data_IF_418904972722
#
_entry.id   IF_418904972722
#
_cell.length_a   1.000
_cell.length_b   1.000
_cell.length_c   1.000
_cell.angle_alpha   90.00
_cell.angle_beta   90.00
_cell.angle_gamma   90.00
#
_symmetry.space_group_name_H-M   'P 1'
#
loop_
_entity.id
_entity.type
_entity.pdbx_description
1 polymer ?
#
# COMPACT_ATOMS: atom_id res chain seq x y z
N UNK A 1 -71.34 -9.25 74.56
CA UNK A 1 -69.90 -9.90 73.94
C UNK A 1 -70.27 -9.49 72.50
N UNK A 2 -69.41 -8.52 72.22
CA UNK A 2 -69.32 -8.02 70.75
C UNK A 2 -67.49 -7.95 70.12
N UNK A 3 -67.39 -9.60 69.50
CA UNK A 3 -66.25 -10.05 68.89
C UNK A 3 -66.08 -8.91 67.73
N UNK A 4 -65.22 -8.04 67.89
CA UNK A 4 -64.32 -7.26 67.00
C UNK A 4 -63.54 -8.07 65.89
N UNK A 5 -64.04 -8.08 64.89
CA UNK A 5 -63.04 -8.68 63.36
C UNK A 5 -61.85 -7.71 62.93
N UNK A 6 -60.73 -7.97 63.13
CA UNK A 6 -59.71 -6.80 62.71
C UNK A 6 -59.78 -6.94 60.65
N UNK A 7 -60.02 -6.82 59.93
CA UNK A 7 -59.36 -6.83 58.33
C UNK A 7 -57.91 -6.09 58.61
N UNK A 8 -56.98 -6.92 58.11
CA UNK A 8 -55.43 -6.67 57.80
C UNK A 8 -55.40 -6.60 56.10
N UNK A 9 -55.66 -5.10 55.51
CA UNK A 9 -55.59 -4.76 54.55
C UNK A 9 -53.90 -5.23 54.40
N UNK A 10 -53.66 -6.04 53.56
CA UNK A 10 -52.44 -5.66 52.53
C UNK A 10 -52.15 -5.19 51.49
N UNK A 11 -51.40 -4.23 52.15
CA UNK A 11 -51.11 -3.16 50.61
C UNK A 11 -49.62 -3.52 49.83
N UNK A 12 -50.19 -4.75 48.70
CA UNK A 12 -48.82 -4.84 47.71
C UNK A 12 -49.01 -4.19 47.11
N UNK A 13 -47.40 -3.19 47.32
CA UNK A 13 -46.73 -1.84 46.52
C UNK A 13 -46.51 -2.88 45.23
N UNK A 14 -46.44 -3.21 44.48
CA UNK A 14 -46.23 -3.35 42.98
C UNK A 14 -45.13 -2.30 42.49
N UNK A 15 -44.20 -2.92 42.67
CA UNK A 15 -42.61 -1.96 42.71
C UNK A 15 -43.00 -2.04 40.67
N UNK A 16 -42.68 -1.18 40.51
CA UNK A 16 -42.82 -0.83 38.52
C UNK A 16 -41.64 -1.54 37.74
N UNK A 17 -42.02 -2.81 37.26
CA UNK A 17 -40.78 -3.26 36.55
C UNK A 17 -40.69 -2.46 35.48
N UNK A 18 -39.85 -1.92 35.50
CA UNK A 18 -38.81 -0.76 34.22
C UNK A 18 -38.65 -1.65 33.20
N UNK A 19 -39.50 -2.38 32.78
CA UNK A 19 -38.60 -2.94 31.23
C UNK A 19 -38.40 -2.17 30.47
N UNK A 20 -36.51 -1.63 30.31
CA UNK A 20 -36.18 -0.80 29.74
C UNK A 20 -36.57 -1.09 28.16
N UNK A 21 -36.75 -0.67 27.07
CA UNK A 21 -36.89 -0.82 25.68
C UNK A 21 -35.57 -1.16 24.93
N UNK A 22 -35.37 -1.81 23.95
CA UNK A 22 -34.08 -2.17 23.86
C UNK A 22 -33.14 -1.37 23.19
N UNK A 23 -33.68 -0.04 22.99
CA UNK A 23 -32.80 1.31 22.17
C UNK A 23 -32.12 1.39 24.21
N UNK A 24 -32.91 1.61 25.16
CA UNK A 24 -32.29 2.24 26.33
C UNK A 24 -31.02 0.92 26.66
N UNK A 25 -31.66 -0.27 26.44
CA UNK A 25 -30.84 -1.26 26.49
C UNK A 25 -29.19 -1.26 26.43
N UNK A 26 -29.14 -0.67 24.95
CA UNK A 26 -28.36 -0.57 23.90
C UNK A 26 -27.57 0.65 23.92
N UNK A 27 -28.50 1.76 24.71
CA UNK A 27 -27.14 2.87 24.93
C UNK A 27 -27.34 2.61 26.29
N UNK A 28 -27.16 2.08 27.06
CA UNK A 28 -26.44 1.74 28.66
C UNK A 28 -25.11 0.78 28.42
N UNK A 29 -24.76 0.06 27.29
CA UNK A 29 -23.98 -0.57 27.12
C UNK A 29 -22.75 -0.06 25.34
N UNK A 30 -23.09 1.29 25.28
CA UNK A 30 -22.79 2.12 24.33
C UNK A 30 -21.15 2.41 24.59
N UNK A 31 -19.99 1.41 25.04
CA UNK A 31 -19.05 2.09 24.83
C UNK A 31 -18.31 2.78 23.82
N UNK A 32 -16.96 3.51 23.88
CA UNK A 32 -16.03 4.08 22.55
C UNK A 32 -15.79 3.17 21.66
N UNK A 33 -15.42 1.75 22.13
CA UNK A 33 -15.24 1.00 21.18
C UNK A 33 -16.54 0.79 20.39
N UNK A 34 -17.65 0.35 20.95
CA UNK A 34 -19.09 -0.25 20.12
C UNK A 34 -19.10 1.00 19.14
N UNK A 35 -19.01 2.30 19.61
CA UNK A 35 -18.76 3.18 18.86
C UNK A 35 -18.12 3.45 17.13
N UNK A 36 -16.74 3.25 18.26
CA UNK A 36 -15.87 3.25 16.64
C UNK A 36 -16.09 2.04 15.70
N UNK A 37 -17.05 0.96 16.12
CA UNK A 37 -16.65 -0.10 15.04
C UNK A 37 -18.37 0.32 14.29
N UNK A 38 -18.73 0.95 14.97
CA UNK A 38 -20.27 1.62 14.42
C UNK A 38 -19.63 2.60 13.11
N UNK A 39 -18.81 3.25 13.01
CA UNK A 39 -18.69 4.33 12.46
C UNK A 39 -17.78 3.67 11.63
N UNK A 40 -16.80 2.91 11.40
CA UNK A 40 -15.48 2.65 10.67
C UNK A 40 -15.95 1.57 9.92
N UNK A 41 -17.07 0.72 10.09
CA UNK A 41 -17.12 -0.66 9.58
C UNK A 41 -17.28 -0.59 8.05
N UNK A 42 -18.33 0.32 7.26
CA UNK A 42 -18.18 0.29 6.21
C UNK A 42 -16.47 1.04 5.41
N UNK A 43 -15.50 0.87 6.30
CA UNK A 43 -14.52 1.69 5.22
C UNK A 43 -13.40 0.57 5.60
N UNK A 44 -13.95 -0.47 6.49
CA UNK A 44 -13.16 -2.02 6.49
C UNK A 44 -13.35 -2.87 5.37
N UNK A 45 -12.58 -3.10 4.94
CA UNK A 45 -12.75 -3.89 3.70
C UNK A 45 -11.75 -5.45 3.68
N UNK A 46 -12.57 -5.96 3.05
CA UNK A 46 -11.72 -7.69 3.12
C UNK A 46 -10.88 -7.52 1.41
N UNK A 47 -9.81 -7.80 1.25
CA UNK A 47 -8.80 -8.12 0.18
C UNK A 47 -8.63 -9.61 -0.03
N UNK A 48 -9.11 -9.89 -1.24
CA UNK A 48 -8.62 -11.41 -1.43
C UNK A 48 -7.86 -11.41 -2.93
N UNK A 49 -7.20 -12.17 -3.13
CA UNK A 49 -6.16 -12.46 -4.82
C UNK A 49 -6.16 -13.60 -4.79
N UNK A 50 -5.91 -13.56 -6.15
CA UNK A 50 -6.02 -15.51 -7.22
C UNK A 50 -4.71 -15.46 -7.54
N UNK A 51 -4.54 -16.42 -6.90
CA UNK A 51 -3.06 -17.03 -7.67
C UNK A 51 -3.25 -18.07 -8.41
N UNK A 52 -2.33 -18.29 -9.68
CA UNK A 52 -2.46 -19.22 -9.87
C UNK A 52 -0.40 -19.62 -9.86
N UNK A 53 -0.63 -21.17 -8.42
CA UNK A 53 0.64 -21.52 -8.29
C UNK A 53 1.15 -23.00 -9.35
N UNK A 54 2.37 -22.48 -9.94
CA UNK A 54 2.68 -23.86 -10.52
C UNK A 54 3.62 -24.18 -9.77
N UNK A 55 3.13 -25.31 -8.87
CA UNK A 55 3.90 -25.62 -7.88
C UNK A 55 5.06 -27.06 -8.84
N UNK A 56 6.81 -26.10 -8.57
CA UNK A 56 7.78 -26.91 -8.97
C UNK A 56 8.09 -27.64 -7.50
N UNK A 57 8.49 -28.70 -7.64
CA UNK A 57 9.24 -29.08 -6.04
C UNK A 57 10.64 -28.68 -6.08
N UNK A 58 10.60 -27.74 -4.59
CA UNK A 58 12.16 -27.39 -5.15
C UNK A 58 12.17 -26.49 -3.77
N UNK A 59 12.72 -27.28 -2.68
CA UNK A 59 13.19 -26.42 -1.41
C UNK A 59 13.40 -24.87 -1.00
N UNK A 60 12.69 -24.40 -0.62
CA UNK A 60 12.77 -22.99 -0.64
C UNK A 60 12.20 -22.62 1.16
N UNK A 61 12.38 -22.74 2.40
CA UNK A 61 11.66 -22.17 3.71
C UNK A 61 11.14 -20.77 3.57
N UNK A 62 9.74 -20.63 3.25
CA UNK A 62 9.18 -19.45 3.68
C UNK A 62 8.29 -19.44 5.00
N UNK A 63 9.00 -19.38 5.95
CA UNK A 63 8.26 -19.96 7.33
C UNK A 63 7.13 -18.67 7.85
N UNK A 64 6.82 -17.62 6.77
CA UNK A 64 5.12 -16.92 6.85
C UNK A 64 4.12 -17.84 6.51
N UNK A 65 4.55 -18.52 4.78
CA UNK A 65 3.92 -19.07 4.69
C UNK A 65 2.93 -20.40 4.76
N UNK A 66 4.50 -21.15 5.66
CA UNK A 66 3.96 -22.26 6.57
C UNK A 66 3.13 -22.83 7.31
N UNK A 67 2.61 -21.54 7.42
CA UNK A 67 1.29 -21.31 8.63
C UNK A 67 0.43 -21.91 8.57
N UNK A 68 0.02 -21.63 6.64
CA UNK A 68 -0.93 -23.06 6.29
C UNK A 68 -0.97 -23.54 5.28
N UNK A 69 -0.40 -24.61 6.03
CA UNK A 69 0.04 -26.10 5.36
C UNK A 69 -1.18 -27.08 4.90
N UNK A 70 -0.86 -27.33 3.64
CA UNK A 70 -2.03 -28.28 2.89
C UNK A 70 -1.13 -29.89 2.45
N UNK A 71 -0.63 -30.55 2.90
CA UNK A 71 0.30 -31.40 2.06
C UNK A 71 -0.16 -32.48 1.17
N UNK A 72 0.68 -32.45 -0.20
CA UNK A 72 0.22 -33.35 -1.33
C UNK A 72 0.88 -33.48 -2.09
N UNK A 73 1.20 -34.46 -2.90
CA UNK A 73 2.44 -34.76 -4.25
C UNK A 73 1.48 -34.88 -5.50
N UNK A 74 0.68 -33.58 -5.83
CA UNK A 74 0.35 -33.71 -7.22
C UNK A 74 0.54 -32.21 -7.77
N UNK A 75 0.68 -32.16 -8.76
CA UNK A 75 1.01 -30.45 -9.82
C UNK A 75 -0.72 -30.71 -10.07
N UNK A 76 -1.31 -29.72 -9.02
CA UNK A 76 -2.34 -29.05 -9.89
C UNK A 76 -2.34 -27.47 -9.65
N UNK A 77 -2.96 -27.10 -10.62
CA UNK A 77 -3.38 -25.75 -10.95
C UNK A 77 -4.51 -25.35 -10.12
N UNK A 78 -4.05 -25.21 -9.01
CA UNK A 78 -5.03 -24.99 -7.57
C UNK A 78 -5.28 -23.43 -7.47
N UNK A 79 -6.59 -22.51 -7.52
CA UNK A 79 -6.27 -21.28 -7.20
C UNK A 79 -6.05 -21.12 -5.48
N UNK A 80 -5.09 -20.53 -5.30
CA UNK A 80 -5.11 -19.99 -3.90
C UNK A 80 -5.77 -18.86 -3.47
N UNK A 81 -6.60 -18.39 -2.70
CA UNK A 81 -6.87 -17.20 -2.33
C UNK A 81 -5.55 -17.47 -1.02
N UNK A 82 -5.32 -15.41 -1.24
CA UNK A 82 -5.03 -15.01 0.04
C UNK A 82 -5.80 -14.13 0.28
N UNK A 83 -6.05 -14.15 1.64
CA UNK A 83 -7.01 -13.26 2.51
C UNK A 83 -6.38 -12.46 3.20
N UNK A 84 -6.82 -11.09 3.22
CA UNK A 84 -6.55 -10.14 4.45
C UNK A 84 -7.51 -8.90 4.37
N UNK A 85 -6.88 -8.14 4.84
CA UNK A 85 -7.67 -6.57 5.40
C UNK A 85 -7.16 -5.42 4.73
N UNK A 86 -8.03 -4.60 4.45
CA UNK A 86 -7.75 -3.32 3.92
C UNK A 86 -9.11 -1.98 4.89
N UNK A 87 -8.15 -1.01 4.63
CA UNK A 87 -9.04 0.02 4.59
C UNK A 87 -9.13 1.60 3.72
N UNK A 88 -10.44 1.58 3.67
CA UNK A 88 -10.43 3.34 2.83
C UNK A 88 -9.83 4.34 3.34
N UNK A 89 -8.57 5.12 2.49
CA UNK A 89 -8.30 6.82 2.93
C UNK A 89 -8.80 7.18 2.39
N UNK A 90 -9.28 7.09 1.28
CA UNK A 90 -9.95 8.81 0.39
C UNK A 90 -11.28 7.67 -0.08
N UNK A 91 -12.14 8.84 -0.37
CA UNK A 91 -13.58 8.50 -0.98
C UNK A 91 -13.56 7.88 -1.94
N UNK A 92 -12.87 8.74 -2.92
CA UNK A 92 -12.77 8.19 -4.33
C UNK A 92 -11.94 7.07 -4.76
N UNK A 93 -11.83 5.90 -3.31
CA UNK A 93 -11.57 4.40 -4.09
C UNK A 93 -10.15 3.82 -3.36
N UNK A 94 -9.11 4.66 -2.98
CA UNK A 94 -8.31 4.62 -2.26
C UNK A 94 -8.25 3.85 -0.99
N UNK A 95 -7.27 2.39 -0.96
CA UNK A 95 -7.40 1.61 0.32
C UNK A 95 -6.23 1.11 0.17
N UNK A 96 -5.51 0.89 1.32
CA UNK A 96 -4.59 0.52 2.25
C UNK A 96 -4.34 -0.83 2.73
N UNK A 97 -3.38 -1.55 2.78
CA UNK A 97 -3.36 -2.84 3.17
C UNK A 97 -1.77 -2.83 3.35
N UNK A 98 -1.62 -4.31 3.90
CA UNK A 98 0.14 -4.34 3.83
C UNK A 98 0.06 -4.98 1.89
N UNK A 99 1.60 -5.09 1.65
CA UNK A 99 2.19 -5.54 0.54
C UNK A 99 1.65 -6.91 0.24
N UNK A 100 2.51 -7.84 1.45
CA UNK A 100 2.25 -9.27 1.45
C UNK A 100 1.02 -9.25 0.99
N UNK A 101 0.00 -9.14 1.57
CA UNK A 101 -1.73 -9.48 1.30
C UNK A 101 -1.90 -9.56 -0.57
N UNK A 102 -1.50 -8.77 -0.89
CA UNK A 102 -1.03 -8.91 -2.43
C UNK A 102 -0.32 -8.74 -3.61
N UNK A 103 0.65 -9.36 -2.92
CA UNK A 103 2.10 -9.29 -3.33
C UNK A 103 2.32 -10.41 -4.32
N UNK A 104 1.62 -11.53 -4.13
CA UNK A 104 1.51 -12.82 -5.48
C UNK A 104 -0.16 -12.62 -6.15
N UNK A 105 -0.75 -11.79 -5.89
CA UNK A 105 -2.12 -11.76 -6.86
C UNK A 105 -1.69 -11.12 -8.08
N UNK A 106 -2.54 -12.24 -9.24
CA UNK A 106 -2.21 -11.65 -10.57
C UNK A 106 -4.05 -11.00 -10.55
N UNK A 107 -4.74 -11.06 -9.93
CA UNK A 107 -6.34 -10.40 -9.69
C UNK A 107 -6.28 -9.72 -8.07
N UNK A 108 -6.84 -9.08 -7.94
CA UNK A 108 -7.13 -8.32 -6.81
C UNK A 108 -8.84 -8.17 -6.86
N UNK A 109 -9.32 -8.31 -5.84
CA UNK A 109 -10.67 -8.47 -5.39
C UNK A 109 -10.62 -7.42 -3.81
N UNK A 110 -11.85 -6.16 -3.42
CA UNK A 110 -12.12 -6.12 -2.68
C UNK A 110 -13.47 -6.05 -2.29
N UNK A 111 -13.45 -6.59 -0.94
CA UNK A 111 -15.30 -6.79 -1.09
C UNK A 111 -15.63 -6.05 0.28
N UNK A 112 -16.58 -5.02 0.42
CA UNK A 112 -16.91 -4.26 1.44
C UNK A 112 -18.11 -4.70 2.44
N UNK A 113 -18.26 -4.21 3.26
CA UNK A 113 -19.07 -4.43 4.26
C UNK A 113 -21.14 -4.45 4.27
N UNK A 114 -21.05 -4.15 2.93
CA UNK A 114 -22.49 -4.32 2.31
C UNK A 114 -22.16 -5.71 1.10
N UNK A 115 -21.07 -5.95 1.52
CA UNK A 115 -21.08 -7.59 -0.08
C UNK A 115 -20.72 -7.09 -1.13
N UNK A 116 -20.75 -5.80 -1.63
CA UNK A 116 -20.10 -5.21 -2.81
C UNK A 116 -18.41 -5.64 -3.13
N UNK A 117 -18.62 -6.23 -4.24
CA UNK A 117 -17.20 -6.54 -4.34
C UNK A 117 -16.72 -6.03 -5.93
N UNK A 118 -15.30 -4.87 -5.71
CA UNK A 118 -14.86 -4.38 -6.65
C UNK A 118 -13.86 -5.05 -7.35
N UNK A 119 -13.43 -5.12 -8.20
CA UNK A 119 -11.75 -5.02 -9.09
C UNK A 119 -10.72 -4.11 -8.48
N UNK A 120 -9.48 -4.13 -7.99
CA UNK A 120 -8.31 -3.70 -8.07
C UNK A 120 -8.35 -2.90 -9.54
N UNK A 121 -8.54 -1.91 -9.82
CA UNK A 121 -8.16 -1.44 -11.07
C UNK A 121 -6.48 -0.86 -11.39
N UNK A 122 -5.70 -0.64 -10.40
CA UNK A 122 -4.16 -0.55 -10.00
C UNK A 122 -4.05 -0.87 -8.73
N UNK A 123 -2.82 -1.02 -8.16
CA UNK A 123 -2.22 -0.89 -6.94
C UNK A 123 -0.51 -0.64 -6.74
N UNK A 124 -0.24 -0.12 -5.91
CA UNK A 124 0.82 0.48 -5.81
C UNK A 124 1.90 -0.07 -4.28
N UNK A 125 2.86 -0.38 -4.34
CA UNK A 125 3.59 -1.18 -3.57
C UNK A 125 4.76 -1.11 -2.80
N UNK A 126 5.20 -0.75 -1.45
CA UNK A 126 6.13 -0.60 -1.30
C UNK A 126 6.71 -1.58 -0.17
N UNK A 127 7.82 -2.93 -1.01
CA UNK A 127 7.72 -4.28 -0.24
C UNK A 127 9.12 -4.10 1.17
N UNK A 128 9.46 -3.07 0.91
CA UNK A 128 10.66 -2.82 1.87
C UNK A 128 9.78 -2.37 3.26
N UNK A 129 8.82 -1.75 2.82
CA UNK A 129 7.56 -1.16 4.38
C UNK A 129 6.59 -1.90 4.47
N UNK A 130 6.90 -3.09 3.64
CA UNK A 130 5.30 -3.89 3.72
C UNK A 130 4.01 -3.23 3.19
N UNK A 131 3.96 -2.42 2.82
CA UNK A 131 2.59 -1.09 2.48
C UNK A 131 2.21 -1.40 1.12
N UNK A 132 0.86 -1.50 0.32
CA UNK A 132 0.62 -1.43 -0.55
C UNK A 132 -1.18 -0.34 -0.43
N UNK A 133 -1.33 0.35 -1.59
CA UNK A 133 -2.22 1.45 -1.88
C UNK A 133 -2.54 0.47 -3.06
N UNK A 134 -4.57 0.16 -3.02
CA UNK A 134 -5.25 -0.28 -3.49
C UNK A 134 -6.26 1.31 -4.56
N UNK A 135 -6.32 0.87 -5.68
CA UNK A 135 -7.52 1.71 -6.36
C UNK A 135 -8.28 0.82 -6.73
N UNK A 136 -9.49 1.12 -6.10
CA UNK A 136 -11.06 0.14 -6.90
C UNK A 136 -11.60 1.63 -7.47
N UNK A 137 -12.77 1.24 -8.33
CA UNK A 137 -13.54 2.46 -9.09
C UNK A 137 -15.12 2.34 -8.03
N UNK A 138 -15.48 3.09 -7.27
CA UNK A 138 -17.05 2.73 -6.76
C UNK A 138 -17.84 3.74 -7.14
N UNK A 139 -19.21 2.96 -7.20
CA UNK A 139 -20.37 4.25 -7.94
C UNK A 139 -20.67 5.55 -7.40
N UNK A 140 -20.12 5.31 -5.89
CA UNK A 140 -20.72 6.06 -5.23
C UNK A 140 -19.33 6.34 -4.15
N UNK A 141 -19.33 7.85 -3.76
CA UNK A 141 -18.25 8.11 -2.60
C UNK A 141 -18.31 7.19 -1.35
N UNK A 142 -16.52 6.30 -1.09
CA UNK A 142 -16.70 5.60 0.08
C UNK A 142 -16.48 6.31 1.43
N UNK A 143 -16.67 5.89 2.47
CA UNK A 143 -16.20 6.36 3.98
C UNK A 143 -15.04 6.10 4.20
N UNK A 144 -13.83 6.83 4.23
CA UNK A 144 -12.51 6.91 4.23
C UNK A 144 -12.21 6.90 6.04
N UNK A 145 -11.42 6.19 6.40
CA UNK A 145 -10.91 6.64 7.77
C UNK A 145 -9.41 7.69 8.44
N UNK A 146 -10.04 8.50 9.31
CA UNK A 146 -9.58 9.91 9.45
C UNK A 146 -8.39 9.77 9.61
N UNK A 147 -6.60 9.75 9.18
CA UNK A 147 -5.28 9.34 9.98
C UNK A 147 -5.57 9.94 11.62
N UNK A 148 -4.99 9.57 11.97
CA UNK A 148 -4.79 9.65 13.90
C UNK A 148 -3.23 10.63 13.83
N UNK A 149 -2.73 10.44 15.01
CA UNK A 149 -0.84 11.18 15.05
C UNK A 149 -0.74 9.80 15.39
N UNK A 150 0.41 9.70 15.35
CA UNK A 150 1.68 8.81 15.97
C UNK A 150 2.87 9.05 16.86
N UNK A 151 2.88 10.26 16.92
CA UNK A 151 3.87 10.88 17.72
C UNK A 151 3.37 11.57 19.26
N UNK A 152 1.76 10.68 19.30
CA UNK A 152 1.61 11.59 21.07
C UNK A 152 0.74 10.03 21.22
N UNK A 153 1.16 8.88 20.98
CA UNK A 153 0.41 7.77 21.62
C UNK A 153 1.36 7.24 23.35
N UNK A 154 0.48 7.01 23.74
CA UNK A 154 0.55 6.60 24.85
C UNK A 154 0.61 4.96 25.50
N UNK A 155 1.53 4.69 25.98
CA UNK A 155 1.57 2.91 26.68
C UNK A 155 0.13 3.08 27.59
N UNK A 156 -0.33 2.17 27.40
CA UNK A 156 -1.61 1.70 28.20
C UNK A 156 -2.93 2.06 27.65
N UNK A 157 -2.86 2.97 26.33
CA UNK A 157 -4.05 3.82 25.19
C UNK A 157 -4.80 2.56 25.11
N UNK A 158 -6.13 2.16 25.10
CA UNK A 158 -6.45 1.57 24.10
C UNK A 158 -7.19 1.60 22.83
N UNK A 159 -6.26 0.44 21.95
CA UNK A 159 -6.78 0.85 20.67
C UNK A 159 -7.42 -0.50 20.12
N UNK A 160 -8.40 -0.61 19.76
CA UNK A 160 -9.42 -1.31 18.45
C UNK A 160 -8.64 -1.77 17.13
N UNK A 161 -8.35 -2.99 16.85
CA UNK A 161 -8.02 -3.60 15.85
C UNK A 161 -9.34 -4.16 14.89
N UNK A 162 -9.60 -3.96 13.68
CA UNK A 162 -10.34 -4.57 12.80
C UNK A 162 -9.89 -4.83 11.58
N UNK A 163 -10.56 -6.23 11.31
CA UNK A 163 -10.29 -6.96 9.88
C UNK A 163 -11.49 -7.32 9.53
N UNK A 164 -11.56 -7.91 8.09
CA UNK A 164 -12.78 -8.28 7.65
C UNK A 164 -12.37 -9.90 6.91
N UNK A 165 -11.61 -10.66 7.52
CA UNK A 165 -10.76 -11.95 7.19
C UNK A 165 -11.80 -12.63 6.27
N UNK A 166 -12.97 -12.88 6.24
CA UNK A 166 -14.07 -13.50 4.93
C UNK A 166 -14.99 -12.75 4.33
N UNK A 167 -14.83 -11.33 4.44
CA UNK A 167 -15.61 -10.41 3.27
C UNK A 167 -17.14 -10.75 4.36
N UNK A 168 -17.96 -11.76 5.30
CA UNK A 168 -18.98 -11.58 5.77
C UNK A 168 -19.53 -10.95 7.16
N UNK A 169 -18.41 -10.64 7.59
CA UNK A 169 -18.36 -9.73 9.11
C UNK A 169 -16.99 -9.52 9.68
N UNK A 170 -16.90 -8.10 9.72
CA UNK A 170 -16.28 -8.02 10.40
C UNK A 170 -15.12 -8.40 12.06
N UNK A 171 -13.89 -8.85 12.20
CA UNK A 171 -13.85 -9.17 13.21
C UNK A 171 -12.97 -8.27 14.07
N UNK A 172 -13.51 -7.87 15.59
CA UNK A 172 -12.82 -6.83 16.41
C UNK A 172 -12.36 -7.32 17.57
N UNK A 173 -10.77 -6.68 17.73
CA UNK A 173 -9.94 -6.94 18.62
C UNK A 173 -9.90 -5.67 19.96
N UNK A 174 -9.75 -5.76 20.58
CA UNK A 174 -8.94 -4.63 21.70
C UNK A 174 -7.89 -5.04 22.79
N UNK A 175 -7.30 -4.34 22.66
CA UNK A 175 -6.25 -4.27 23.81
C UNK A 175 -5.49 -3.43 24.04
N UNK A 176 -4.39 -2.58 24.44
CA UNK A 176 -3.70 -1.52 24.61
C UNK A 176 -2.59 -1.63 24.09
N UNK A 177 -1.96 -0.20 23.77
CA UNK A 177 -0.59 -0.11 23.27
C UNK A 177 0.91 -0.57 24.10
N UNK A 178 0.98 -1.49 24.10
CA UNK A 178 2.53 -2.20 25.14
C UNK A 178 3.38 -1.36 24.93
N UNK A 179 3.53 -0.70 23.37
CA UNK A 179 4.88 -0.10 23.33
C UNK A 179 5.36 0.77 21.73
N UNK A 180 5.76 1.20 22.16
CA UNK A 180 5.99 2.54 20.37
C UNK A 180 7.45 1.97 20.40
N UNK A 181 7.71 2.64 18.73
CA UNK A 181 8.82 2.65 18.34
C UNK A 181 9.72 1.19 18.46
N UNK A 182 8.89 0.28 18.24
CA UNK A 182 9.45 -1.39 18.12
C UNK A 182 10.42 -1.78 16.54
N UNK A 183 11.68 -2.32 16.76
CA UNK A 183 12.34 -2.87 15.62
C UNK A 183 12.42 -4.27 15.59
N UNK A 184 12.30 -4.99 14.67
CA UNK A 184 12.29 -6.29 14.22
C UNK A 184 12.73 -6.30 13.02
N UNK A 185 14.02 -7.23 13.08
CA UNK A 185 14.25 -8.03 12.25
C UNK A 185 14.54 -9.06 12.10
N UNK A 186 14.55 -9.79 11.11
CA UNK A 186 13.92 -11.12 10.11
C UNK A 186 14.39 -12.12 9.86
N UNK A 187 15.29 -13.31 9.87
CA UNK A 187 15.96 -14.12 9.44
C UNK A 187 16.79 -13.26 7.62
N UNK A 188 16.02 -13.08 7.21
CA UNK A 188 15.97 -12.73 5.77
C UNK A 188 16.26 -11.13 5.74
N UNK A 189 17.18 -10.55 6.82
CA UNK A 189 17.42 -9.36 6.88
C UNK A 189 16.46 -8.21 6.70
N UNK A 190 15.50 -8.59 6.27
CA UNK A 190 13.97 -7.41 6.64
C UNK A 190 14.06 -6.71 8.00
N UNK A 191 13.61 -5.47 8.17
CA UNK A 191 13.28 -4.47 9.30
C UNK A 191 12.72 -4.15 9.11
N UNK A 192 11.24 -4.05 10.11
CA UNK A 192 10.06 -2.92 10.21
C UNK A 192 10.63 -2.26 11.51
N UNK A 193 10.81 -1.23 10.96
CA UNK A 193 10.65 -0.15 11.94
C UNK A 193 9.44 0.68 12.13
N UNK A 194 9.68 1.35 13.86
CA UNK A 194 8.75 2.18 14.23
C UNK A 194 7.12 1.32 14.11
N UNK A 195 7.12 0.44 14.44
CA UNK A 195 6.24 -0.44 14.48
C UNK A 195 5.29 -0.07 16.33
N UNK A 196 3.84 -0.31 16.44
CA UNK A 196 3.45 -0.22 17.86
C UNK A 196 3.22 -1.75 17.86
N UNK A 197 3.51 -1.58 19.36
CA UNK A 197 3.28 -3.22 19.94
C UNK A 197 1.83 -3.01 20.64
N UNK A 198 1.30 -4.34 20.48
CA UNK A 198 -0.54 -4.27 21.34
C UNK A 198 -0.63 -5.40 21.66
N UNK A 199 -1.06 -5.78 22.84
CA UNK A 199 -1.57 -7.00 22.82
C UNK A 199 -3.05 -6.95 22.70
N UNK A 200 -3.12 -6.24 21.89
CA UNK A 200 -4.85 -6.52 21.19
C UNK A 200 -4.33 -8.05 20.17
N UNK A 201 -5.72 -8.50 19.83
CA UNK A 201 -4.90 -9.80 18.97
C UNK A 201 -5.00 -9.54 17.48
N UNK A 202 -3.38 -9.83 17.26
CA UNK A 202 -3.51 -9.99 15.58
C UNK A 202 -3.44 -10.79 15.09
N UNK A 203 -3.80 -11.36 14.04
CA UNK A 203 -4.11 -12.52 13.25
C UNK A 203 -4.89 -12.95 11.82
N UNK A 204 -3.89 -13.81 11.57
CA UNK A 204 -4.06 -14.06 9.74
C UNK A 204 -5.57 -13.65 9.61
N UNK A 205 -5.94 -12.79 8.49
CA UNK A 205 -7.38 -12.51 8.09
C UNK A 205 -7.55 -10.36 9.00
N UNK A 206 -7.11 -10.08 9.82
CA UNK A 206 -7.08 -8.51 10.15
C UNK A 206 -5.70 -8.00 9.84
N UNK A 207 -4.83 -8.33 9.48
CA UNK A 207 -3.42 -8.03 8.18
C UNK A 207 -3.50 -7.33 7.60
N UNK A 208 -3.15 -5.96 7.22
CA UNK A 208 -3.53 -4.80 6.28
C UNK A 208 -5.06 -3.89 6.90
N UNK A 209 -5.40 -4.66 8.10
CA UNK A 209 -6.85 -3.58 8.33
C UNK A 209 -6.24 -2.53 9.36
N UNK A 210 -7.47 -1.98 9.60
CA UNK A 210 -6.51 -0.63 10.63
C UNK A 210 -6.70 -1.31 12.22
N UNK A 211 -5.49 -0.20 12.81
CA UNK A 211 -5.71 0.08 14.29
C UNK A 211 -5.94 1.35 14.70
N UNK A 212 -7.03 1.53 15.52
CA UNK A 212 -7.28 2.59 15.83
C UNK A 212 -7.35 3.19 16.92
N UNK A 213 -7.52 4.28 17.80
CA UNK A 213 -7.57 4.88 18.79
C UNK A 213 -9.04 4.62 19.36
N UNK A 214 -9.40 4.99 20.54
CA UNK A 214 -10.77 5.28 21.20
C UNK A 214 -11.88 6.16 20.45
N UNK A 215 -10.87 7.48 19.85
CA UNK A 215 -12.18 8.10 18.81
C UNK A 215 -11.96 8.15 17.29
N UNK A 216 -11.70 6.28 16.99
CA UNK A 216 -11.91 5.89 15.38
C UNK A 216 -10.77 6.64 14.75
N UNK A 217 -9.96 7.15 14.66
CA UNK A 217 -8.46 7.30 14.13
C UNK A 217 -7.73 6.40 14.02
N UNK A 218 -7.65 6.53 12.61
CA UNK A 218 -6.00 5.64 12.35
C UNK A 218 -4.51 5.73 12.91
N UNK A 219 -4.36 5.13 13.63
CA UNK A 219 -2.59 4.99 14.50
C UNK A 219 -1.88 3.84 13.85
N UNK A 220 -2.13 2.88 13.36
CA UNK A 220 -1.21 2.08 12.73
C UNK A 220 -2.00 1.16 11.91
N UNK A 221 -1.04 0.41 10.82
CA UNK A 221 -2.14 -0.89 9.86
C UNK A 221 -1.47 -1.79 10.91
N UNK A 222 -2.69 -3.02 10.81
CA UNK A 222 -2.51 -4.32 11.70
C UNK A 222 -1.13 -5.22 10.51
N UNK A 223 -0.26 -6.21 11.03
CA UNK A 223 0.87 -6.63 10.40
C UNK A 223 0.69 -7.79 11.36
N UNK A 224 0.59 -9.03 11.15
CA UNK A 224 1.02 -9.94 11.97
C UNK A 224 2.38 -10.62 11.68
N UNK A 225 3.02 -10.26 12.57
CA UNK A 225 4.63 -10.43 12.55
C UNK A 225 5.27 -11.66 13.41
N UNK A 226 4.36 -12.58 14.07
CA UNK A 226 5.19 -13.60 14.89
C UNK A 226 4.07 -14.54 15.31
N UNK A 227 4.66 -15.82 15.05
CA UNK A 227 3.26 -17.07 15.40
C UNK A 227 3.84 -17.41 16.41
N UNK A 228 4.90 -17.40 17.41
CA UNK A 228 5.74 -17.95 18.10
C UNK A 228 5.29 -17.12 19.46
N UNK A 229 5.13 -16.20 19.96
CA UNK A 229 4.47 -15.43 20.83
C UNK A 229 2.92 -15.15 21.07
N UNK A 230 2.39 -15.52 22.52
CA UNK A 230 1.17 -15.06 22.35
C UNK A 230 0.49 -13.65 23.36
N UNK A 231 -0.06 -13.02 22.67
CA UNK A 231 -0.27 -11.75 22.93
C UNK A 231 0.23 -10.16 22.76
N UNK A 232 1.39 -10.70 21.81
CA UNK A 232 2.05 -9.62 21.14
C UNK A 232 1.57 -9.72 19.32
N UNK A 233 1.06 -8.36 19.53
CA UNK A 233 0.50 -7.37 17.86
C UNK A 233 1.72 -6.49 18.03
N UNK A 234 1.64 -6.29 16.44
CA UNK A 234 2.52 -5.60 15.65
C UNK A 234 1.61 -4.70 15.12
N UNK A 235 1.82 -3.14 14.60
CA UNK A 235 1.14 -2.47 13.51
C UNK A 235 2.07 -1.41 13.13
N UNK A 236 2.23 -1.60 11.68
CA UNK A 236 3.14 -0.22 11.39
C UNK A 236 2.46 1.00 11.35
N UNK A 237 3.24 1.72 11.59
CA UNK A 237 2.29 3.20 12.41
C UNK A 237 1.97 4.04 11.24
N UNK A 238 1.28 5.13 11.44
CA UNK A 238 0.20 5.61 10.65
C UNK A 238 1.46 6.65 10.39
N UNK A 239 2.72 7.43 11.04
CA UNK A 239 3.53 8.20 10.81
C UNK A 239 4.56 7.27 9.79
N UNK A 240 4.78 6.04 9.39
CA UNK A 240 4.81 5.31 8.91
C UNK A 240 4.34 5.64 7.21
N UNK A 241 3.34 5.12 7.39
CA UNK A 241 2.52 5.44 6.46
C UNK A 241 2.22 6.86 5.74
N UNK A 242 2.56 8.12 6.19
CA UNK A 242 2.58 9.48 6.14
C UNK A 242 4.01 9.39 5.34
N UNK A 243 4.61 8.73 5.71
CA UNK A 243 6.76 8.49 5.62
C UNK A 243 6.47 8.06 3.94
N UNK A 244 5.81 7.14 3.54
CA UNK A 244 5.56 6.33 2.39
C UNK A 244 4.51 6.80 1.53
N UNK A 245 3.57 7.77 1.57
CA UNK A 245 2.39 8.32 1.05
C UNK A 245 2.73 8.73 -0.63
N UNK A 246 4.49 9.68 -0.01
CA UNK A 246 4.71 10.34 -1.64
C UNK A 246 5.69 9.53 -2.63
N UNK A 247 6.19 8.50 -1.64
CA UNK A 247 6.95 7.21 -2.99
C UNK A 247 5.76 6.03 -3.13
N UNK A 248 4.71 6.10 -2.42
CA UNK A 248 3.68 5.19 -3.15
C UNK A 248 2.92 5.51 -3.97
N UNK A 249 2.53 7.02 -4.13
CA UNK A 249 1.78 8.30 -4.94
C UNK A 249 3.13 8.90 -5.60
N UNK A 250 4.28 8.49 -6.22
CA UNK A 250 5.03 9.03 -7.21
C UNK A 250 4.09 9.25 -8.63
N UNK A 251 3.85 10.61 -8.39
CA UNK A 251 3.24 10.87 -10.03
C UNK A 251 3.96 11.52 -11.18
N UNK A 252 5.17 12.05 -10.85
CA UNK A 252 6.44 11.75 -11.67
C UNK A 252 6.63 10.32 -12.40
N UNK A 253 6.70 9.44 -11.66
CA UNK A 253 6.75 8.41 -11.99
C UNK A 253 5.48 7.40 -12.85
N UNK A 254 4.05 7.29 -11.87
CA UNK A 254 3.52 7.01 -12.29
C UNK A 254 2.39 7.57 -13.54
N UNK A 255 2.55 8.47 -13.85
CA UNK A 255 2.09 9.40 -14.77
C UNK A 255 2.90 9.85 -15.72
N UNK A 256 4.27 9.85 -15.35
CA UNK A 256 5.01 10.26 -16.56
C UNK A 256 5.22 11.48 -16.02
N UNK A 257 4.65 12.14 -15.29
CA UNK A 257 4.89 13.53 -15.20
C UNK A 257 5.88 14.69 -15.22
N UNK A 258 5.97 15.92 -15.53
CA UNK A 258 7.51 16.55 -15.08
C UNK A 258 6.98 17.84 -14.23
N UNK A 259 7.09 17.55 -12.91
CA UNK A 259 6.98 18.56 -12.04
C UNK A 259 7.85 19.01 -10.96
N UNK A 260 8.64 18.45 -10.79
CA UNK A 260 9.92 18.65 -10.66
C UNK A 260 10.05 19.13 -9.36
N UNK A 261 9.53 18.79 -8.10
CA UNK A 261 9.26 19.03 -6.59
C UNK A 261 8.98 17.98 -5.87
N UNK A 262 9.10 17.71 -4.78
CA UNK A 262 8.82 16.59 -3.93
C UNK A 262 8.33 17.52 -2.72
N UNK A 263 7.89 16.58 -1.92
CA UNK A 263 7.14 17.38 -0.61
C UNK A 263 6.74 16.12 0.16
N UNK A 264 6.46 16.76 1.44
CA UNK A 264 7.09 15.74 3.14
C UNK A 264 5.59 15.77 3.84
N UNK A 265 4.59 15.88 4.57
CA UNK A 265 4.01 15.60 5.13
C UNK A 265 4.76 16.47 6.53
N UNK A 266 3.92 17.07 7.32
CA UNK A 266 4.01 17.51 8.19
C UNK A 266 3.18 16.72 9.66
N UNK A 267 4.08 16.77 10.85
CA UNK A 267 4.00 15.84 11.79
C UNK A 267 2.46 16.10 12.31
N UNK A 268 1.61 17.15 12.14
CA UNK A 268 0.43 17.14 12.17
C UNK A 268 -0.60 16.66 11.44
N UNK A 269 -0.05 15.91 10.87
CA UNK A 269 -0.88 14.70 9.30
C UNK A 269 -1.27 15.90 8.35
N UNK A 270 -1.67 16.98 8.86
CA UNK A 270 -2.95 17.45 7.88
C UNK A 270 -1.35 18.93 6.67
N UNK A 271 -1.13 19.05 6.85
CA UNK A 271 0.28 20.37 6.76
C UNK A 271 1.17 19.12 5.72
N UNK A 272 1.22 20.13 4.72
CA UNK A 272 2.25 19.47 3.59
C UNK A 272 3.32 20.44 3.40
N UNK A 273 4.30 20.28 3.34
CA UNK A 273 5.68 21.07 3.50
C UNK A 273 6.10 20.60 1.62
N UNK A 274 6.67 21.71 0.86
CA UNK A 274 7.75 21.72 -0.21
C UNK A 274 9.35 21.14 0.42
N UNK A 275 9.20 19.75 0.20
CA UNK A 275 10.79 19.44 0.80
C UNK A 275 12.10 20.16 -0.29
N UNK A 276 11.59 19.94 -1.87
CA UNK A 276 12.87 20.04 -2.41
C UNK A 276 12.07 20.57 -4.00
N UNK A 277 12.54 21.26 -4.53
CA UNK A 277 12.22 21.64 -6.17
C UNK A 277 13.38 21.84 -6.65
N UNK A 278 13.50 21.08 -8.09
CA UNK A 278 14.54 20.86 -9.04
C UNK A 278 15.06 21.69 -10.19
N UNK A 279 15.97 22.32 -9.69
CA UNK A 279 16.40 23.16 -10.89
C UNK A 279 15.51 23.17 -12.40
N UNK A 280 15.45 24.16 -13.27
CA UNK A 280 14.82 23.75 -14.84
C UNK A 280 14.09 23.54 -14.57
N UNK A 281 13.13 23.02 -13.73
CA UNK A 281 11.78 22.36 -13.38
C UNK A 281 10.11 23.47 -14.09
N UNK A 282 9.22 22.24 -14.53
CA UNK A 282 8.06 23.37 -14.11
C UNK A 282 7.34 23.98 -12.73
N UNK A 283 7.77 23.71 -11.36
CA UNK A 283 7.60 24.05 -10.64
C UNK A 283 8.66 25.39 -9.93
N UNK A 284 10.14 25.38 -10.53
CA UNK A 284 10.53 26.28 -10.16
C UNK A 284 10.57 27.54 -11.11
N UNK A 285 9.95 27.36 -12.23
CA UNK A 285 9.90 28.21 -13.07
C UNK A 285 8.71 28.72 -12.88
N UNK A 286 7.49 27.97 -12.02
CA UNK A 286 6.15 28.76 -11.63
C UNK A 286 6.52 29.90 -10.33
N UNK A 287 7.66 29.39 -9.81
CA UNK A 287 8.46 30.07 -8.31
C UNK A 287 7.78 29.26 -6.85
N UNK A 288 7.68 28.09 -7.08
CA UNK A 288 7.77 27.13 -5.94
C UNK A 288 8.91 27.07 -5.12
N UNK A 289 9.18 27.44 -4.48
CA UNK A 289 10.43 27.39 -3.17
C UNK A 289 10.12 26.15 -2.00
N UNK A 290 11.19 25.79 -1.85
CA UNK A 290 11.28 24.72 -0.71
C UNK A 290 10.85 25.46 0.65
N UNK A 291 9.92 24.56 1.52
CA UNK A 291 9.63 25.42 2.49
C UNK A 291 8.13 25.70 3.05
N UNK A 292 7.98 25.92 1.57
CA UNK A 292 6.45 26.44 1.10
C UNK A 292 5.49 25.22 1.82
N UNK A 293 3.96 25.94 2.14
CA UNK A 293 3.07 24.97 2.83
C UNK A 293 2.34 24.93 1.96
N UNK A 294 1.67 23.85 1.61
CA UNK A 294 0.31 23.55 0.53
C UNK A 294 -0.71 23.95 1.24
N UNK A 295 -1.23 24.93 0.71
CA UNK A 295 -2.67 25.41 1.54
C UNK A 295 -4.19 25.04 0.76
N UNK A 296 -3.54 25.25 -0.85
CA UNK A 296 -5.29 25.03 -1.61
C UNK A 296 -4.31 23.99 -2.96
N UNK A 297 -5.24 23.44 -3.33
CA UNK A 297 -5.12 22.41 -4.78
C UNK A 297 -6.46 23.09 -5.80
N UNK A 298 -6.86 23.62 -6.69
CA UNK A 298 -7.79 24.51 -7.31
C UNK A 298 -8.28 25.10 -6.63
N UNK A 299 -8.10 26.16 -5.98
CA UNK A 299 -8.81 26.84 -5.42
C UNK A 299 -9.93 26.05 -3.90
N UNK A 300 -9.93 24.58 -4.20
CA UNK A 300 -10.34 23.89 -2.92
C UNK A 300 -9.20 23.88 -2.00
N UNK A 301 -9.55 24.01 -0.45
CA UNK A 301 -8.47 23.30 0.48
C UNK A 301 -8.08 21.92 0.05
N UNK A 302 -6.40 21.93 0.80
CA UNK A 302 -6.31 20.58 0.69
C UNK A 302 -6.48 19.92 2.24
N UNK A 303 -7.35 18.81 2.25
CA UNK A 303 -7.53 18.10 3.69
C UNK A 303 -6.09 17.50 4.47
N UNK A 304 -6.00 16.84 3.40
CA UNK A 304 -4.29 16.21 4.39
C UNK A 304 -3.37 15.79 2.86
N UNK A 305 -2.47 14.73 3.67
CA UNK A 305 -1.77 14.56 2.16
C UNK A 305 -1.69 13.55 1.39
N UNK A 306 -3.20 12.42 1.77
CA UNK A 306 -3.77 11.42 1.31
C UNK A 306 -4.58 12.09 -0.47
N UNK A 307 -5.64 13.34 0.43
CA UNK A 307 -6.29 14.27 -0.72
C UNK A 307 -5.42 15.06 -1.30
N UNK A 308 -4.36 15.76 -1.18
CA UNK A 308 -3.11 16.04 -2.37
C UNK A 308 -3.05 15.15 -3.18
N UNK A 309 -2.27 14.24 -2.79
CA UNK A 309 -1.55 13.10 -3.50
C UNK A 309 -2.69 12.61 -4.76
N UNK A 310 -3.78 12.72 -4.02
CA UNK A 310 -4.99 11.21 -4.59
C UNK A 310 -5.20 12.11 -5.86
N UNK A 311 -5.76 14.11 -5.19
CA UNK A 311 -6.03 14.91 -6.40
C UNK A 311 -5.09 14.95 -7.77
N UNK A 312 -3.91 14.84 -6.95
CA UNK A 312 -2.64 15.19 -8.54
C UNK A 312 -2.52 14.00 -9.24
N UNK A 313 -2.56 12.48 -8.53
CA UNK A 313 -2.50 11.56 -9.27
C UNK A 313 -3.76 11.07 -10.00
N UNK A 314 -5.03 11.64 -9.75
CA UNK A 314 -6.19 12.24 -10.86
C UNK A 314 -6.40 13.11 -11.94
N UNK A 315 -5.62 14.17 -11.49
CA UNK A 315 -5.43 15.09 -12.42
C UNK A 315 -5.18 14.90 -13.57
N UNK A 316 -5.40 15.36 -14.53
CA UNK A 316 -5.46 15.21 -16.20
C UNK A 316 -4.46 15.97 -16.97
N UNK A 317 -3.69 15.03 -17.59
CA UNK A 317 -2.65 15.84 -18.41
C UNK A 317 -2.41 16.79 -19.20
N UNK A 318 -2.14 17.84 -19.24
CA UNK A 318 -2.07 18.97 -20.06
C UNK A 318 -3.07 20.24 -19.60
N UNK A 319 -2.96 19.94 -17.79
CA UNK A 319 -4.27 20.97 -17.21
C UNK A 319 -3.07 20.93 -16.04
N UNK A 320 -2.55 22.70 -15.65
CA UNK A 320 -1.69 23.21 -15.15
C UNK A 320 -2.34 22.92 -13.64
N UNK A 321 -1.38 22.63 -12.94
CA UNK A 321 -1.86 22.72 -11.37
C UNK A 321 -1.56 23.88 -10.88
N UNK A 322 -3.05 24.59 -9.80
CA UNK A 322 -3.22 25.52 -9.58
C UNK A 322 -2.95 25.11 -7.66
N UNK A 323 -1.98 25.78 -7.47
CA UNK A 323 -1.55 26.17 -5.77
C UNK A 323 -1.61 26.86 -5.38
N UNK A 324 -2.30 27.04 -4.07
CA UNK A 324 -2.14 28.39 -2.61
C UNK A 324 -1.47 27.63 -2.14
N UNK A 325 0.18 28.21 -1.97
CA UNK A 325 1.17 27.85 -0.90
C UNK A 325 1.43 28.86 0.15
N UNK A 326 1.46 28.76 1.39
CA UNK A 326 2.29 29.66 2.41
C UNK A 326 3.64 29.64 2.57
N UNK A 327 3.76 30.80 2.76
CA UNK A 327 5.51 31.42 2.63
C UNK A 327 5.90 31.91 4.52
N UNK A 328 7.03 31.79 4.52
CA UNK A 328 7.57 32.46 5.35
C UNK A 328 6.67 33.80 5.88
N UNK A 329 6.59 34.24 7.36
CA UNK A 329 5.32 35.66 7.54
C UNK A 329 4.19 35.39 6.90
N UNK A 330 3.54 34.26 6.45
CA UNK A 330 1.92 33.67 6.71
C UNK A 330 1.50 34.43 4.63
N UNK A 331 2.53 34.80 3.71
CA UNK A 331 2.31 35.42 2.86
C UNK A 331 1.75 33.88 2.24
N UNK A 332 0.64 34.31 0.96
CA UNK A 332 -0.23 33.72 0.55
C UNK A 332 -0.17 33.84 -0.83
N UNK A 333 0.21 32.48 -1.63
CA UNK A 333 0.88 33.06 -3.01
C UNK A 333 0.66 31.67 -3.67
N UNK A 334 -0.29 32.68 -4.62
CA UNK A 334 -0.87 31.55 -5.62
C UNK A 334 0.09 30.93 -6.82
N UNK A 335 0.07 30.02 -7.87
CA UNK A 335 0.95 29.37 -8.42
C UNK A 335 0.14 28.54 -9.28
N UNK A 336 0.81 28.61 -10.62
CA UNK A 336 0.64 27.71 -11.72
C UNK A 336 1.41 27.09 -12.80
N UNK A 337 1.50 25.67 -11.60
CA UNK A 337 2.54 24.76 -12.36
C UNK A 337 2.02 24.00 -13.52
N UNK A 338 2.73 23.84 -15.09
CA UNK A 338 2.28 22.77 -15.90
C UNK A 338 2.37 21.59 -15.49
N UNK A 339 1.34 20.88 -16.30
CA UNK A 339 1.30 19.59 -15.75
C UNK A 339 1.71 18.58 -16.88
N UNK A 340 2.74 18.56 -17.42
CA UNK A 340 2.75 17.76 -18.88
C UNK A 340 3.28 16.66 -18.67
N UNK A 341 3.55 15.55 -19.43
CA UNK A 341 3.99 14.24 -19.25
C UNK A 341 5.78 14.33 -19.81
N UNK A 342 6.67 14.01 -19.31
CA UNK A 342 7.78 13.69 -19.61
C UNK A 342 7.94 13.36 -20.81
N UNK A 343 8.62 13.74 -21.96
CA UNK A 343 9.04 12.86 -23.16
C UNK A 343 9.61 11.33 -22.77
N UNK A 344 8.70 10.21 -23.37
CA UNK A 344 9.06 8.94 -23.13
C UNK A 344 10.50 8.56 -23.28
N UNK A 345 11.41 8.03 -22.42
CA UNK A 345 12.72 8.02 -22.37
C UNK A 345 12.99 6.90 -23.53
N UNK A 346 14.11 7.02 -24.10
CA UNK A 346 14.48 6.81 -24.98
C UNK A 346 15.30 4.94 -24.69
N UNK A 347 14.41 4.40 -24.63
CA UNK A 347 15.07 2.90 -23.40
C UNK A 347 16.17 2.42 -24.61
N UNK A 348 16.21 1.94 -26.07
CA UNK A 348 17.27 1.38 -26.41
C UNK A 348 18.50 2.49 -26.68
N UNK A 349 18.34 3.87 -26.71
CA UNK A 349 19.28 4.82 -26.48
C UNK A 349 20.17 4.52 -25.16
N UNK A 350 19.08 4.95 -24.31
CA UNK A 350 19.70 4.51 -22.82
C UNK A 350 20.32 2.85 -22.81
N UNK A 351 20.07 2.06 -23.20
CA UNK A 351 20.70 0.70 -22.91
C UNK A 351 21.81 0.61 -24.00
N UNK A 352 22.02 1.34 -24.87
CA UNK A 352 23.52 1.47 -25.55
C UNK A 352 24.02 2.36 -24.55
N UNK A 353 23.89 3.26 -24.44
CA UNK A 353 24.69 4.28 -23.45
C UNK A 353 25.04 3.98 -22.72
N UNK A 354 23.98 3.52 -21.75
CA UNK A 354 24.75 2.94 -19.82
C UNK A 354 25.10 1.03 -20.14
N UNK A 355 24.77 0.34 -20.90
CA UNK A 355 25.21 -0.85 -20.70
C UNK A 355 25.95 -1.43 -22.32
N UNK A 356 25.61 -0.89 -22.88
CA UNK A 356 26.44 -1.35 -24.63
C UNK A 356 25.56 -2.29 -25.25
N UNK A 357 24.38 -2.53 -24.96
CA UNK A 357 23.10 -2.72 -25.58
C UNK A 357 22.05 -2.58 -26.41
N UNK A 358 22.27 -2.89 -27.72
CA UNK A 358 21.33 -3.00 -29.00
C UNK A 358 19.77 -3.80 -28.40
N UNK A 359 19.22 -3.14 -28.34
CA UNK A 359 17.76 -3.87 -27.74
C UNK A 359 16.66 -3.75 -28.82
N UNK A 360 15.50 -4.41 -29.43
CA UNK A 360 14.41 -4.76 -29.80
C UNK A 360 13.19 -5.48 -29.36
N UNK A 361 12.26 -4.93 -29.69
CA UNK A 361 11.02 -5.72 -29.54
C UNK A 361 10.55 -6.32 -29.89
N UNK A 362 10.09 -8.16 -29.20
CA UNK A 362 10.28 -9.09 -30.04
C UNK A 362 8.56 -9.25 -29.56
N UNK A 363 7.47 -9.77 -30.68
CA UNK A 363 6.50 -10.64 -29.77
C UNK A 363 6.30 -11.89 -29.80
N UNK A 364 5.95 -12.19 -29.08
CA UNK A 364 6.23 -13.83 -28.72
C UNK A 364 4.97 -14.40 -28.66
N UNK A 365 4.81 -15.35 -29.85
CA UNK A 365 3.38 -16.20 -30.28
C UNK A 365 3.57 -17.44 -29.53
N UNK A 366 2.78 -17.55 -28.77
CA UNK A 366 2.54 -19.14 -28.29
C UNK A 366 3.18 -19.80 -27.37
N UNK A 367 2.97 -19.53 -26.26
CA UNK A 367 3.15 -20.41 -24.95
C UNK A 367 4.63 -21.26 -24.79
N UNK A 368 5.70 -21.29 -25.50
CA UNK A 368 6.35 -22.40 -25.71
C UNK A 368 7.71 -21.74 -24.60
N UNK A 369 7.89 -20.34 -24.01
CA UNK A 369 8.55 -20.18 -22.72
C UNK A 369 8.36 -19.99 -21.44
N UNK A 370 7.02 -20.44 -20.78
CA UNK A 370 6.45 -20.09 -19.54
C UNK A 370 6.50 -18.89 -19.35
N UNK A 371 6.16 -18.38 -20.59
CA UNK A 371 5.83 -17.11 -20.30
C UNK A 371 4.29 -16.35 -21.34
N UNK A 372 3.41 -15.86 -20.33
CA UNK A 372 2.59 -15.44 -21.18
C UNK A 372 2.79 -14.92 -22.47
N UNK A 373 1.92 -15.23 -23.56
CA UNK A 373 2.07 -14.46 -24.73
C UNK A 373 1.86 -12.65 -24.48
N UNK A 374 2.89 -12.17 -25.01
CA UNK A 374 3.22 -10.32 -25.06
C UNK A 374 4.69 -10.23 -25.68
N UNK A 375 4.98 -9.11 -25.64
CA UNK A 375 5.56 -8.27 -26.15
C UNK A 375 7.09 -8.89 -24.63
N UNK A 376 8.55 -8.81 -25.32
CA UNK A 376 9.55 -9.01 -24.75
C UNK A 376 10.89 -7.84 -25.43
N UNK A 377 11.85 -8.08 -24.87
CA UNK A 377 13.28 -7.18 -25.45
C UNK A 377 13.81 -8.39 -25.07
N UNK A 378 14.31 -7.96 -26.65
CA UNK A 378 15.46 -8.80 -26.88
C UNK A 378 16.77 -8.21 -27.48
N UNK A 379 18.29 -8.87 -27.17
CA UNK A 379 19.47 -8.36 -27.43
C UNK A 379 19.40 -8.74 -28.65
N UNK A 380 20.05 -7.86 -30.04
CA UNK A 380 19.86 -7.53 -30.99
C UNK A 380 21.19 -7.53 -31.23
N UNK A 381 22.44 -6.76 -30.55
CA UNK A 381 23.57 -6.63 -30.41
C UNK A 381 24.59 -6.49 -29.10
N UNK A 382 25.79 -6.79 -28.86
CA UNK A 382 26.38 -6.41 -27.72
C UNK A 382 27.51 -5.71 -28.15
N UNK A 383 27.95 -4.21 -27.46
CA UNK A 383 28.88 -3.70 -27.91
C UNK A 383 30.20 -4.02 -27.43
N UNK A 384 31.36 -4.37 -28.52
CA UNK A 384 32.49 -5.00 -27.62
C UNK A 384 33.06 -3.91 -26.81
N UNK A 385 33.80 -4.67 -25.34
CA UNK A 385 33.82 -4.39 -24.39
C UNK A 385 33.33 -3.39 -23.33
N UNK A 386 31.81 -3.64 -23.74
CA UNK A 386 30.77 -2.47 -22.98
C UNK A 386 30.53 -3.19 -21.62
N UNK A 387 29.87 -2.07 -20.76
CA UNK A 387 29.90 -3.43 -19.04
C UNK A 387 28.78 -4.84 -19.65
N UNK A 388 27.51 -4.70 -20.78
CA UNK A 388 27.20 -5.75 -21.10
C UNK A 388 27.79 -6.90 -21.61
N UNK A 389 29.27 -7.09 -22.35
CA UNK A 389 29.90 -7.80 -22.72
C UNK A 389 30.60 -8.18 -21.86
N UNK A 390 31.48 -7.21 -21.00
CA UNK A 390 32.15 -8.10 -19.68
C UNK A 390 31.43 -8.98 -18.72
N UNK A 391 30.37 -9.28 -18.85
CA UNK A 391 29.19 -10.54 -18.56
C UNK A 391 28.76 -10.99 -18.74
N UNK A 392 29.26 -11.00 -20.36
CA UNK A 392 29.03 -12.50 -21.41
C UNK A 392 27.28 -12.06 -21.62
N UNK A 393 26.96 -11.37 -22.13
CA UNK A 393 25.64 -10.92 -22.70
C UNK A 393 25.83 -11.21 -24.27
N UNK A 394 24.50 -12.16 -24.74
CA UNK A 394 24.75 -12.28 -25.85
C UNK A 394 23.48 -12.14 -27.04
N UNK A 395 23.91 -11.82 -28.16
CA UNK A 395 22.80 -11.87 -29.08
C UNK A 395 21.55 -12.86 -28.60
N UNK A 396 20.01 -12.40 -28.87
CA UNK A 396 19.08 -13.47 -28.53
C UNK A 396 18.58 -13.52 -27.39
N UNK A 397 20.00 -12.91 -26.35
CA UNK A 397 19.24 -13.06 -24.87
C UNK A 397 17.63 -12.06 -24.83
N UNK A 398 16.91 -12.84 -24.04
CA UNK A 398 15.95 -11.82 -23.53
C UNK A 398 15.99 -10.94 -22.18
N UNK A 399 15.92 -9.93 -21.94
CA UNK A 399 16.10 -9.04 -20.82
C UNK A 399 15.16 -9.13 -20.40
N UNK A 400 14.99 -10.08 -19.10
CA UNK A 400 13.20 -10.09 -18.68
C UNK A 400 13.67 -9.48 -17.09
N UNK A 401 14.55 -8.88 -16.85
CA UNK A 401 14.61 -7.99 -15.58
C UNK A 401 16.10 -6.97 -15.87
N UNK A 402 15.53 -5.73 -15.12
CA UNK A 402 16.80 -4.71 -14.55
C UNK A 402 16.43 -3.83 -13.57
N UNK A 403 17.60 -3.85 -13.03
CA UNK A 403 17.42 -3.51 -11.67
C UNK A 403 16.27 -4.06 -10.63
N UNK A 404 16.35 -5.73 -10.85
CA UNK A 404 15.27 -6.17 -9.95
C UNK A 404 13.95 -5.78 -10.19
N UNK A 405 13.54 -5.38 -10.84
CA UNK A 405 12.59 -4.86 -11.93
C UNK A 405 12.54 -5.51 -13.02
N UNK A 406 10.97 -6.58 -13.58
CA UNK A 406 10.30 -7.24 -14.55
C UNK A 406 10.04 -5.69 -15.78
N UNK A 407 10.74 -6.38 -16.89
CA UNK A 407 10.84 -5.58 -18.50
C UNK A 407 10.23 -6.19 -19.01
N UNK A 408 9.05 -5.43 -20.08
CA UNK A 408 8.76 -6.15 -20.86
C UNK A 408 8.83 -5.63 -22.64
N UNK A 409 9.08 -4.24 -21.94
CA UNK A 409 9.36 -3.32 -23.34
C UNK A 409 10.25 -2.33 -23.11
N UNK A 410 10.51 -1.50 -23.76
CA UNK A 410 12.09 -0.64 -24.59
C UNK A 410 11.49 0.87 -23.57
N UNK A 411 10.10 0.94 -23.71
CA UNK A 411 9.81 2.23 -22.05
C UNK A 411 10.20 1.75 -20.74
N UNK A 412 9.77 0.51 -20.77
CA UNK A 412 9.86 0.21 -19.26
C UNK A 412 11.23 -0.09 -18.85
N UNK A 413 12.52 -0.50 -19.90
CA UNK A 413 14.08 -0.26 -19.87
C UNK A 413 14.36 1.33 -19.74
N UNK A 414 14.01 2.06 -20.38
CA UNK A 414 14.26 3.59 -20.38
C UNK A 414 13.78 4.15 -18.83
N UNK A 415 12.65 3.91 -18.66
CA UNK A 415 12.46 4.35 -17.12
C UNK A 415 12.95 3.79 -16.18
N UNK A 416 13.55 3.22 -15.78
CA UNK A 416 14.59 1.87 -15.34
C UNK A 416 15.98 3.22 -15.37
N UNK A 417 16.12 2.94 -16.47
CA UNK A 417 17.98 3.43 -16.87
C UNK A 417 17.83 4.82 -17.32
N UNK A 418 17.16 6.19 -17.37
CA UNK A 418 17.10 7.59 -16.56
C UNK A 418 17.21 7.42 -15.88
N UNK A 419 16.83 6.56 -14.98
CA UNK A 419 16.49 7.28 -13.05
C UNK A 419 18.43 7.03 -12.59
N UNK A 420 18.88 5.69 -13.58
CA UNK A 420 20.29 5.07 -13.25
C UNK A 420 21.35 6.07 -13.75
N UNK A 421 22.63 6.39 -12.50
CA UNK A 421 23.07 7.23 -12.77
C UNK A 421 24.64 6.64 -13.34
N UNK A 422 25.89 7.14 -13.62
CA UNK A 422 26.84 6.36 -14.50
C UNK A 422 27.56 5.19 -13.51
N UNK A 423 28.04 4.45 -13.59
CA UNK A 423 28.87 4.00 -12.44
C UNK A 423 27.95 2.96 -11.15
N UNK A 424 27.06 3.28 -11.00
CA UNK A 424 25.62 2.13 -10.22
C UNK A 424 25.99 1.21 -11.26
N UNK A 425 25.83 0.13 -10.03
CA UNK A 425 25.76 -1.69 -9.96
C UNK A 425 24.29 -1.40 -9.73
N UNK A 426 23.77 -2.25 -10.97
CA UNK A 426 22.32 -2.46 -11.15
C UNK A 426 22.15 -4.19 -11.37
N UNK A 427 20.77 -4.71 -11.27
CA UNK A 427 21.24 -6.25 -11.46
C UNK A 427 20.43 -6.26 -13.03
N UNK A 428 21.11 -7.25 -13.98
CA UNK A 428 20.41 -7.69 -14.76
C UNK A 428 19.61 -9.22 -14.95
N UNK A 429 18.60 -9.72 -14.81
CA UNK A 429 18.11 -10.75 -15.63
C UNK A 429 17.73 -10.99 -16.69
N UNK A 430 18.27 -12.09 -17.41
CA UNK A 430 18.24 -12.57 -18.85
C UNK A 430 18.09 -14.03 -18.61
N UNK A 431 17.19 -13.93 -19.96
CA UNK A 431 16.60 -15.46 -20.51
C UNK A 431 17.43 -15.90 -21.88
N UNK A 432 18.29 -16.99 -21.92
CA UNK A 432 19.38 -17.58 -22.89
C UNK A 432 18.32 -18.91 -23.19
N UNK A 433 18.61 -18.94 -24.53
CA UNK A 433 17.76 -20.34 -25.25
C UNK A 433 19.51 -21.17 -25.94
N UNK A 434 19.41 -21.72 -25.06
CA UNK A 434 20.69 -22.98 -25.29
C UNK A 434 19.92 -24.00 -25.92
N UNK A 435 20.99 -25.03 -26.18
CA UNK A 435 20.24 -26.95 -27.12
C UNK A 435 19.17 -27.60 -25.80
N UNK A 436 19.39 -27.20 -24.75
CA UNK A 436 18.66 -27.84 -23.91
C UNK A 436 17.61 -27.17 -23.12
N UNK A 437 17.18 -26.17 -23.41
CA UNK A 437 15.90 -25.21 -23.16
C UNK A 437 16.20 -23.98 -23.24
N UNK A 438 15.61 -23.41 -21.90
CA UNK A 438 15.69 -21.70 -21.46
C UNK A 438 16.38 -21.56 -20.02
N UNK A 439 17.39 -20.91 -20.27
CA UNK A 439 17.87 -20.59 -18.72
C UNK A 439 18.12 -19.21 -18.72
N UNK A 440 17.91 -19.15 -17.13
CA UNK A 440 17.59 -17.50 -16.33
C UNK A 440 19.13 -17.48 -16.43
N UNK A 441 19.67 -15.84 -16.51
CA UNK A 441 21.14 -15.64 -15.94
C UNK A 441 20.54 -14.28 -15.11
N UNK A 442 21.42 -14.50 -13.78
CA UNK A 442 21.48 -12.62 -13.38
C UNK A 442 22.97 -12.56 -12.80
N UNK A 443 22.85 -10.82 -13.27
CA UNK A 443 24.44 -10.53 -13.04
C UNK A 443 23.99 -9.37 -12.45
N UNK A 444 25.49 -8.58 -11.88
CA UNK A 444 25.21 -7.55 -11.26
C UNK A 444 26.26 -6.78 -12.69
N UNK A 445 26.16 -5.29 -12.88
CA UNK A 445 26.67 -4.77 -14.36
C UNK A 445 26.43 -3.65 -13.57
N UNK A 446 27.59 -3.05 -14.00
CA UNK A 446 27.75 -1.39 -13.62
C UNK A 446 27.84 -0.23 -14.58
N UNK A 447 26.98 -0.11 -14.78
CA UNK A 447 26.63 1.25 -16.19
C UNK A 447 27.95 2.07 -16.08
N UNK A 448 28.17 2.44 -17.39
CA UNK A 448 28.84 3.86 -17.94
C UNK A 448 28.52 5.01 -18.42
#
# INVERSE_FOLDING_TARGET
MHTMLATLAVIAAALPSQTQTLTERQATRETPVVRVCRTVKDSVVNISTTQVIERRSGWFDDDIFNFFNVPGPFVQRIPTHSLGSGFVIHDSGYIVTNAHVIQRGVEISVSFADQTTLKAVKAYTDNERDLAVIKVEPEKPLQAIRLGRGDDLMIGETVIAIGNPLGYHHTVTTGVISAVDRELTFKDSRAYRHLIQTDASINPGNSGGPLLNIHGELIGINTAIRGDAQNIGFAISVERLRQVLPDLFDVENIRRADLGFKTAPLVDGKRIRVDSVNGDSPAEAAGLLPGDILLEFDDAPIDDAVDFYVRLLERPMGQALRLTVERDDQERVALSIPFEAKPKADGAALARKHLGLNLTEVSLEGGRLGFAEGQVVAVESVEPDSPADRIGVQRGDIIEQLDRQYVRNLDEVGQILEKTNPGKDIFLGVIRRMRSGYYRLTAQIQTR
#
